data_IF_087934474282
#
_entry.id   IF_087934474282
#
_cell.length_a   1.000
_cell.length_b   1.000
_cell.length_c   1.000
_cell.angle_alpha   90.00
_cell.angle_beta   90.00
_cell.angle_gamma   90.00
#
_symmetry.space_group_name_H-M   'P 1'
#
loop_
_entity.id
_entity.type
_entity.pdbx_description
1 polymer ?
#
# COMPACT_ATOMS: atom_id res chain seq x y z
N UNK A 1 19.30 20.35 -13.90
CA UNK A 1 20.84 20.16 -14.13
C UNK A 1 21.19 19.18 -14.99
N UNK A 2 20.68 19.37 -16.07
CA UNK A 2 21.44 18.45 -16.96
C UNK A 2 22.11 18.80 -18.08
N UNK A 3 23.34 17.84 -18.86
CA UNK A 3 24.58 18.42 -18.93
C UNK A 3 25.45 18.84 -18.66
N UNK A 4 25.74 19.61 -17.52
CA UNK A 4 27.04 20.05 -16.98
C UNK A 4 28.01 19.24 -16.16
N UNK A 5 29.68 19.31 -16.64
CA UNK A 5 30.36 18.31 -15.61
C UNK A 5 30.37 19.13 -14.71
N UNK A 6 30.03 18.84 -13.05
CA UNK A 6 30.01 19.58 -11.80
C UNK A 6 31.63 18.28 -11.11
N UNK A 7 32.91 19.01 -10.76
CA UNK A 7 33.58 18.61 -10.31
C UNK A 7 33.05 18.60 -8.59
N UNK A 8 33.14 17.70 -8.06
CA UNK A 8 33.01 17.49 -6.73
C UNK A 8 34.57 17.43 -5.93
N UNK A 9 34.33 18.52 -4.97
CA UNK A 9 35.69 18.44 -4.39
C UNK A 9 35.35 17.75 -2.91
N UNK A 10 36.02 16.34 -2.95
CA UNK A 10 34.57 16.12 -1.28
C UNK A 10 36.10 15.03 -0.37
N UNK A 11 36.05 16.57 0.58
CA UNK A 11 36.86 16.16 2.12
C UNK A 11 36.59 14.91 3.14
N UNK A 12 36.90 13.87 2.63
CA UNK A 12 36.70 12.68 3.74
C UNK A 12 37.14 13.02 5.15
N UNK A 13 36.16 13.32 5.94
CA UNK A 13 36.29 13.82 7.37
C UNK A 13 36.78 12.41 8.17
N UNK A 14 36.05 11.53 8.03
CA UNK A 14 36.51 10.53 8.77
C UNK A 14 35.85 8.75 8.08
N UNK A 15 36.35 7.91 8.17
CA UNK A 15 35.73 6.76 7.83
C UNK A 15 35.13 5.87 8.81
N UNK A 16 34.18 5.62 9.14
CA UNK A 16 33.57 5.09 10.11
C UNK A 16 32.97 3.66 9.68
N UNK A 17 33.71 2.36 10.19
CA UNK A 17 32.80 1.04 9.91
C UNK A 17 31.33 0.93 10.81
N UNK A 18 30.22 0.58 9.83
CA UNK A 18 29.21 0.06 10.81
C UNK A 18 29.11 -1.67 11.13
N UNK A 19 29.53 -1.88 12.73
CA UNK A 19 29.39 -2.72 13.12
C UNK A 19 28.18 -2.91 14.03
N UNK A 20 27.68 -4.50 13.32
CA UNK A 20 26.47 -4.73 13.82
C UNK A 20 26.50 -5.22 15.40
N UNK A 21 25.50 -4.96 16.02
CA UNK A 21 25.38 -5.31 17.66
C UNK A 21 24.92 -6.71 17.85
N UNK A 22 25.15 -7.24 18.43
CA UNK A 22 25.15 -8.67 19.04
C UNK A 22 23.61 -8.52 18.75
N UNK A 23 22.48 -10.08 18.84
CA UNK A 23 21.52 -10.28 18.54
C UNK A 23 20.86 -10.61 19.88
N UNK A 24 20.83 -9.97 20.99
CA UNK A 24 20.79 -10.10 22.49
C UNK A 24 19.32 -9.19 22.95
N UNK A 25 19.05 -9.96 24.10
CA UNK A 25 18.02 -8.88 24.81
C UNK A 25 18.70 -7.09 24.62
N UNK A 26 19.79 -6.83 25.26
CA UNK A 26 20.19 -5.15 24.87
C UNK A 26 19.60 -4.34 23.62
N UNK A 27 20.00 -5.26 22.48
CA UNK A 27 19.56 -5.09 21.30
C UNK A 27 18.32 -4.60 21.15
N UNK A 28 17.10 -5.72 21.74
CA UNK A 28 15.93 -5.45 22.16
C UNK A 28 15.45 -4.32 22.80
N UNK A 29 16.13 -4.20 23.71
CA UNK A 29 16.03 -2.52 24.35
C UNK A 29 16.74 -1.52 24.13
N UNK A 30 17.62 -1.66 23.09
CA UNK A 30 17.82 -0.19 22.57
C UNK A 30 16.84 -0.09 21.33
N UNK A 31 16.26 -1.00 20.68
CA UNK A 31 15.35 -0.88 19.32
C UNK A 31 14.25 -0.27 20.44
N UNK A 32 13.89 -0.44 21.47
CA UNK A 32 12.36 -0.22 22.21
C UNK A 32 10.91 -0.82 21.90
N UNK A 33 11.65 -2.63 21.28
CA UNK A 33 10.31 -3.03 20.83
C UNK A 33 10.52 -4.64 21.64
N UNK A 34 10.31 -4.12 22.77
CA UNK A 34 10.11 -5.61 23.67
C UNK A 34 11.06 -5.70 24.83
N UNK A 35 11.64 -6.45 25.55
CA UNK A 35 12.52 -6.41 26.78
C UNK A 35 13.39 -7.34 26.37
N UNK A 36 13.38 -8.73 25.64
CA UNK A 36 13.78 -9.46 25.06
C UNK A 36 14.40 -9.64 23.73
N UNK A 37 15.38 -10.61 23.48
CA UNK A 37 15.20 -10.48 21.63
C UNK A 37 14.10 -11.67 21.23
N UNK A 38 13.79 -12.78 22.20
CA UNK A 38 12.49 -13.19 21.63
C UNK A 38 11.51 -12.10 21.04
N UNK A 39 11.35 -11.55 22.29
CA UNK A 39 10.03 -10.61 22.08
C UNK A 39 10.30 -9.77 20.90
N UNK A 40 11.25 -9.28 20.91
CA UNK A 40 11.65 -8.34 19.28
C UNK A 40 11.69 -9.02 17.86
N UNK A 41 11.94 -10.59 18.22
CA UNK A 41 11.83 -11.18 16.74
C UNK A 41 10.47 -12.03 16.74
N UNK A 42 9.63 -11.68 17.83
CA UNK A 42 8.12 -12.53 17.28
C UNK A 42 7.33 -11.15 17.04
N UNK A 43 7.78 -9.80 17.57
CA UNK A 43 6.94 -8.81 16.88
C UNK A 43 7.44 -8.41 15.46
N UNK A 44 8.66 -8.59 14.89
CA UNK A 44 9.49 -8.74 13.41
C UNK A 44 8.55 -9.42 12.94
N UNK A 45 8.29 -10.97 13.06
CA UNK A 45 8.01 -11.98 12.37
C UNK A 45 6.13 -11.58 12.54
N UNK A 46 5.48 -11.39 13.25
CA UNK A 46 3.99 -10.67 13.14
C UNK A 46 3.93 -9.50 12.39
N UNK A 47 4.60 -8.33 12.36
CA UNK A 47 4.75 -7.48 11.50
C UNK A 47 4.62 -7.74 9.68
N UNK A 48 6.08 -8.91 9.51
CA UNK A 48 6.25 -9.03 8.40
C UNK A 48 4.92 -10.36 7.47
N UNK A 49 4.25 -11.14 9.00
CA UNK A 49 3.31 -11.92 8.48
C UNK A 49 2.36 -11.02 8.10
N UNK A 50 1.77 -9.88 8.75
CA UNK A 50 1.13 -9.42 8.87
C UNK A 50 0.66 -8.31 7.16
N UNK A 51 2.15 -7.67 7.09
CA UNK A 51 2.72 -7.07 6.01
C UNK A 51 2.38 -8.43 4.81
N UNK A 52 2.84 -9.25 4.70
CA UNK A 52 3.07 -10.30 3.45
C UNK A 52 1.33 -10.48 3.47
N UNK A 53 0.48 -10.80 4.07
CA UNK A 53 -1.24 -11.57 4.06
C UNK A 53 -1.86 -9.97 3.59
N UNK A 54 -1.48 -8.89 4.02
CA UNK A 54 -2.02 -7.36 3.11
C UNK A 54 -1.57 -7.27 1.73
N UNK A 55 0.12 -7.64 1.57
CA UNK A 55 0.54 -7.45 0.44
C UNK A 55 -0.13 -8.66 -0.74
N UNK A 56 -0.72 -9.71 0.03
CA UNK A 56 -1.24 -11.24 -1.05
C UNK A 56 -2.92 -10.60 -1.06
N UNK A 57 -3.68 -10.02 -0.21
CA UNK A 57 -5.10 -10.02 -0.23
C UNK A 57 -5.00 -8.49 -1.07
N UNK A 58 -4.38 -8.02 -0.99
CA UNK A 58 -4.11 -6.53 -2.12
C UNK A 58 -4.04 -7.28 -3.69
N UNK A 59 -3.11 -8.01 -3.94
CA UNK A 59 -2.54 -8.79 -4.97
C UNK A 59 -3.95 -9.60 -5.54
N UNK A 60 -4.60 -10.09 -4.79
CA UNK A 60 -5.39 -11.15 -5.18
C UNK A 60 -7.10 -10.15 -5.64
N UNK A 61 -7.13 -9.24 -4.93
CA UNK A 61 -8.12 -8.15 -5.34
C UNK A 61 -7.75 -7.51 -6.35
N UNK A 62 -6.56 -7.12 -6.74
CA UNK A 62 -6.14 -6.34 -8.38
C UNK A 62 -6.44 -7.34 -8.74
N UNK A 63 -5.93 -8.98 -9.01
CA UNK A 63 -6.06 -10.05 -10.13
C UNK A 63 -7.59 -10.31 -10.32
N UNK A 64 -8.33 -10.28 -9.46
CA UNK A 64 -10.10 -9.81 -9.37
C UNK A 64 -10.41 -8.82 -10.53
N UNK A 65 -9.89 -7.54 -10.02
CA UNK A 65 -10.67 -6.94 -10.17
C UNK A 65 -10.36 -6.73 -11.92
N UNK A 66 -9.14 -7.07 -12.35
CA UNK A 66 -8.77 -6.65 -13.53
C UNK A 66 -9.05 -8.23 -14.58
N UNK A 67 -9.29 -9.16 -14.34
CA UNK A 67 -10.45 -10.33 -14.72
C UNK A 67 -11.78 -9.81 -14.76
N UNK A 68 -12.30 -8.83 -13.59
CA UNK A 68 -13.80 -8.06 -14.23
C UNK A 68 -13.43 -7.27 -15.48
N UNK A 69 -12.46 -6.56 -15.54
CA UNK A 69 -12.23 -5.71 -16.40
C UNK A 69 -11.75 -6.18 -18.05
N UNK A 70 -11.41 -7.33 -17.65
CA UNK A 70 -11.08 -8.10 -19.20
C UNK A 70 -12.48 -8.89 -20.04
N UNK A 71 -13.45 -8.78 -18.76
CA UNK A 71 -14.78 -9.27 -19.49
C UNK A 71 -15.79 -8.26 -19.52
N UNK A 72 -15.60 -7.34 -19.51
CA UNK A 72 -16.13 -5.89 -19.58
C UNK A 72 -16.61 -5.99 -21.21
N UNK A 73 -17.57 -5.83 -21.67
CA UNK A 73 -17.66 -5.72 -23.22
C UNK A 73 -18.29 -4.40 -23.19
N UNK A 74 -18.29 -3.23 -22.77
CA UNK A 74 -19.38 -2.09 -22.46
C UNK A 74 -18.64 -0.87 -22.70
N UNK A 75 -18.85 -0.05 -23.61
CA UNK A 75 -18.83 1.29 -24.02
C UNK A 75 -18.82 1.92 -22.86
N UNK A 76 -18.06 2.62 -22.01
CA UNK A 76 -18.53 3.95 -21.07
C UNK A 76 -18.24 5.56 -21.41
N UNK A 77 -19.69 6.14 -21.00
CA UNK A 77 -20.18 7.20 -21.53
C UNK A 77 -19.56 8.55 -21.33
N UNK A 78 -18.64 9.28 -22.15
CA UNK A 78 -18.19 10.51 -21.87
C UNK A 78 -18.14 11.40 -20.69
N UNK A 79 -19.64 11.46 -20.37
CA UNK A 79 -20.03 12.50 -19.20
C UNK A 79 -19.27 11.77 -17.95
N UNK A 80 -19.44 10.29 -18.29
CA UNK A 80 -18.89 9.62 -16.50
C UNK A 80 -17.26 9.76 -16.17
N UNK A 81 -16.34 9.83 -17.45
CA UNK A 81 -15.18 9.79 -17.70
C UNK A 81 -14.78 11.27 -17.59
N UNK A 82 -15.25 12.12 -18.05
CA UNK A 82 -15.36 13.73 -17.46
C UNK A 82 -15.59 14.16 -16.21
N UNK A 83 -16.44 13.76 -15.50
CA UNK A 83 -16.50 13.24 -14.04
C UNK A 83 -15.61 13.29 -13.14
N UNK A 84 -15.26 11.93 -13.47
CA UNK A 84 -14.01 10.89 -13.09
C UNK A 84 -12.92 11.90 -12.99
N UNK A 85 -12.46 12.29 -13.98
CA UNK A 85 -11.50 13.14 -14.29
C UNK A 85 -11.55 14.03 -13.52
N UNK A 86 -12.34 14.97 -13.76
CA UNK A 86 -12.62 16.39 -12.57
C UNK A 86 -12.57 16.19 -10.80
N UNK A 87 -12.86 14.81 -11.21
CA UNK A 87 -12.83 14.19 -9.49
C UNK A 87 -11.71 14.13 -9.00
N UNK A 88 -10.15 13.33 -9.49
CA UNK A 88 -9.58 12.92 -9.36
C UNK A 88 -8.78 14.46 -9.33
N UNK A 89 -8.83 15.27 -10.32
CA UNK A 89 -7.94 16.39 -10.28
C UNK A 89 -8.14 17.44 -8.92
N UNK A 90 -9.91 17.56 -8.59
CA UNK A 90 -10.17 18.47 -7.13
C UNK A 90 -9.45 17.53 -5.65
N UNK A 91 -9.33 15.78 -5.99
CA UNK A 91 -8.53 15.11 -5.18
C UNK A 91 -6.93 15.75 -5.19
N UNK A 92 -6.73 16.17 -6.30
CA UNK A 92 -5.72 16.55 -6.50
C UNK A 92 -5.16 17.53 -5.75
N UNK A 93 -5.75 18.27 -5.92
CA UNK A 93 -5.99 19.98 -5.61
C UNK A 93 -6.10 20.11 -3.56
N UNK A 94 -7.06 19.66 -3.07
CA UNK A 94 -7.35 19.61 -1.98
C UNK A 94 -5.84 18.60 -1.12
N UNK A 95 -5.19 17.58 -1.96
CA UNK A 95 -3.90 17.25 -0.90
C UNK A 95 -3.28 18.07 -1.64
N UNK A 96 -2.50 19.14 -2.81
CA UNK A 96 -2.09 20.34 -2.44
C UNK A 96 -1.84 21.10 -1.63
N UNK A 97 -3.27 21.48 -1.18
CA UNK A 97 -4.08 22.66 -0.62
C UNK A 97 -3.33 22.52 1.09
N UNK A 98 -3.79 21.07 1.47
CA UNK A 98 -3.31 20.66 2.64
C UNK A 98 -1.58 20.47 2.75
N UNK A 99 -0.69 20.39 1.69
CA UNK A 99 0.45 20.68 1.79
C UNK A 99 1.39 22.14 1.59
N UNK A 100 0.02 23.24 1.64
CA UNK A 100 0.36 24.65 1.12
C UNK A 100 0.50 24.93 -0.01
N UNK A 101 0.28 23.81 -0.73
CA UNK A 101 0.86 24.44 -2.55
C UNK A 101 -0.71 24.70 -3.54
N UNK A 102 -0.34 25.33 -3.85
CA UNK A 102 -1.43 26.03 -4.73
C UNK A 102 -0.88 25.11 -6.24
N UNK A 103 -2.44 24.47 -6.74
CA UNK A 103 -2.49 24.26 -8.38
C UNK A 103 -2.02 24.66 -9.30
N UNK A 104 -1.59 26.09 -9.43
CA UNK A 104 -1.07 26.74 -10.26
C UNK A 104 0.52 26.99 -10.31
N UNK A 105 0.50 26.56 -9.24
CA UNK A 105 2.22 26.68 -8.35
C UNK A 105 2.86 25.03 -8.76
N UNK A 106 1.89 24.03 -8.46
CA UNK A 106 2.35 22.72 -9.13
C UNK A 106 2.49 22.38 -10.45
N UNK A 107 1.44 23.08 -11.06
CA UNK A 107 1.85 22.95 -12.63
C UNK A 107 2.98 24.01 -13.14
N UNK A 108 3.57 25.10 -12.42
CA UNK A 108 4.56 25.12 -13.28
C UNK A 108 5.78 24.90 -12.53
N UNK A 109 6.09 23.79 -11.49
CA UNK A 109 6.80 23.11 -11.06
C UNK A 109 7.13 22.41 -11.87
N UNK A 110 5.98 21.13 -12.58
CA UNK A 110 5.96 20.29 -13.06
C UNK A 110 5.99 20.47 -14.34
N UNK A 111 6.08 21.71 -15.18
CA UNK A 111 5.73 22.38 -16.15
C UNK A 111 5.05 21.73 -17.10
N UNK A 112 3.84 21.53 -16.72
CA UNK A 112 2.56 21.22 -17.43
C UNK A 112 1.74 21.81 -17.14
N UNK A 113 0.27 21.40 -17.85
CA UNK A 113 -0.71 22.05 -18.16
C UNK A 113 -2.03 21.64 -17.57
N UNK A 114 -3.19 22.17 -17.00
CA UNK A 114 -4.42 21.23 -16.75
C UNK A 114 -4.65 20.21 -17.58
N UNK A 115 -4.70 20.95 -18.68
CA UNK A 115 -5.35 20.13 -20.31
C UNK A 115 -4.02 18.93 -20.28
N UNK A 116 -3.15 18.87 -19.84
CA UNK A 116 -2.18 17.77 -20.03
C UNK A 116 -2.39 16.65 -19.18
N UNK A 117 -3.04 17.41 -17.58
CA UNK A 117 -2.66 16.46 -16.40
C UNK A 117 -4.54 15.70 -16.59
N UNK A 118 -5.10 16.50 -17.01
CA UNK A 118 -6.56 16.41 -17.67
C UNK A 118 -5.83 14.55 -18.80
N UNK A 119 -5.68 14.99 -19.61
CA UNK A 119 -5.19 14.00 -20.36
C UNK A 119 -4.63 12.78 -20.08
N UNK A 120 -3.47 13.00 -19.20
CA UNK A 120 -2.47 11.50 -18.31
C UNK A 120 -4.14 10.91 -17.31
N UNK A 121 -4.73 11.64 -16.61
CA UNK A 121 -5.49 10.46 -15.85
C UNK A 121 -6.68 10.59 -16.50
N UNK A 122 -6.98 10.59 -18.12
CA UNK A 122 -8.07 10.21 -18.24
C UNK A 122 -8.09 8.42 -18.87
N UNK A 123 -7.06 7.74 -19.55
CA UNK A 123 -7.17 6.15 -19.46
C UNK A 123 -7.34 5.27 -17.92
N UNK A 124 -6.88 6.43 -16.50
CA UNK A 124 -7.06 5.89 -15.22
C UNK A 124 -8.53 6.10 -14.42
N UNK A 125 -9.27 7.16 -15.32
CA UNK A 125 -10.17 7.61 -15.53
C UNK A 125 -11.93 6.67 -16.26
N UNK A 126 -11.18 6.52 -17.22
CA UNK A 126 -11.84 4.94 -18.18
C UNK A 126 -12.18 3.87 -17.26
N UNK A 127 -11.12 3.30 -16.56
CA UNK A 127 -10.07 2.04 -16.17
C UNK A 127 -11.25 2.49 -14.65
N UNK A 128 -11.34 3.01 -14.12
CA UNK A 128 -12.37 3.51 -12.76
C UNK A 128 -14.19 3.15 -13.11
N UNK A 129 -14.20 4.12 -14.09
CA UNK A 129 -15.47 4.46 -14.15
C UNK A 129 -16.14 2.83 -14.86
N UNK A 130 -14.90 2.15 -16.20
CA UNK A 130 -15.66 0.72 -16.30
C UNK A 130 -15.81 -0.30 -15.13
N UNK A 131 -14.79 -0.35 -14.10
CA UNK A 131 -14.67 -1.37 -13.00
C UNK A 131 -15.73 -0.83 -11.85
N UNK A 132 -16.39 0.41 -11.78
CA UNK A 132 -17.14 0.85 -10.84
C UNK A 132 -18.43 0.35 -11.34
N UNK A 133 -18.64 0.84 -12.60
CA UNK A 133 -20.09 0.08 -13.66
C UNK A 133 -20.76 -1.92 -13.61
N UNK A 134 -19.37 -1.70 -13.31
CA UNK A 134 -19.22 -3.36 -13.65
C UNK A 134 -19.33 -4.30 -12.47
N UNK A 135 -18.93 -3.76 -11.08
CA UNK A 135 -19.46 -3.86 -9.72
C UNK A 135 -20.60 -3.53 -9.16
N UNK A 136 -20.98 -2.44 -9.81
CA UNK A 136 -22.72 -2.30 -9.52
C UNK A 136 -23.34 -3.25 -10.22
N UNK A 137 -23.18 -3.32 -11.40
CA UNK A 137 -24.01 -4.77 -12.00
C UNK A 137 -23.76 -5.81 -11.22
N UNK A 138 -22.79 -6.55 -11.03
CA UNK A 138 -22.26 -7.36 -9.76
C UNK A 138 -23.32 -7.25 -8.87
N UNK A 139 -23.51 -6.25 -8.19
CA UNK A 139 -24.08 -6.28 -6.86
C UNK A 139 -25.87 -6.16 -7.16
N UNK A 140 -26.07 -5.69 -7.99
CA UNK A 140 -27.41 -5.97 -8.42
C UNK A 140 -27.85 -7.72 -8.65
N UNK A 141 -26.84 -7.50 -9.55
CA UNK A 141 -27.40 -9.34 -9.92
C UNK A 141 -27.12 -9.94 -8.90
N UNK A 142 -26.36 -10.24 -7.73
CA UNK A 142 -25.92 -11.05 -6.80
C UNK A 142 -26.29 -10.69 -5.32
N UNK A 143 -27.07 -9.62 -5.74
CA UNK A 143 -28.32 -8.73 -4.49
C UNK A 143 -27.62 -8.27 -3.94
N UNK A 144 -25.94 -7.90 -3.66
CA UNK A 144 -25.36 -7.36 -2.36
C UNK A 144 -26.13 -6.06 -1.99
N UNK A 145 -26.20 -5.83 -0.81
CA UNK A 145 -26.68 -4.79 -0.14
C UNK A 145 -25.98 -4.09 1.05
N UNK A 146 -26.36 -3.18 1.33
CA UNK A 146 -25.61 -2.43 2.45
C UNK A 146 -27.11 -1.89 3.26
N UNK A 147 -26.60 -2.09 4.49
CA UNK A 147 -27.51 -1.48 6.00
C UNK A 147 -27.70 -0.19 5.92
N UNK A 148 -29.07 0.47 6.47
CA UNK A 148 -28.29 1.97 7.09
C UNK A 148 -27.28 2.28 8.22
N UNK A 149 -27.68 1.24 9.13
CA UNK A 149 -26.59 0.68 9.94
C UNK A 149 -25.03 1.03 9.73
N UNK A 150 -24.71 0.20 8.99
CA UNK A 150 -23.20 0.05 8.38
C UNK A 150 -23.10 1.16 7.85
N UNK A 151 -24.05 2.14 6.89
CA UNK A 151 -24.02 3.60 6.25
C UNK A 151 -23.31 4.46 7.57
N UNK A 152 -24.45 4.29 9.06
CA UNK A 152 -24.52 5.37 9.97
C UNK A 152 -23.11 5.36 10.52
N UNK A 153 -22.20 3.84 10.93
CA UNK A 153 -20.99 3.59 11.20
C UNK A 153 -20.21 4.11 10.76
N UNK A 154 -20.11 4.04 9.24
CA UNK A 154 -18.97 4.35 8.34
C UNK A 154 -19.15 6.10 8.50
N UNK A 155 -20.18 6.89 8.39
CA UNK A 155 -20.13 8.13 8.68
C UNK A 155 -19.77 9.02 10.11
N UNK A 156 -19.69 7.76 10.79
CA UNK A 156 -19.71 7.96 12.52
C UNK A 156 -18.45 8.01 12.20
N UNK A 157 -17.39 6.66 12.20
CA UNK A 157 -15.85 6.62 12.13
C UNK A 157 -15.20 7.35 10.88
N UNK A 158 -15.60 7.53 9.91
CA UNK A 158 -14.92 8.71 9.26
C UNK A 158 -14.80 10.19 9.95
N UNK A 159 -16.17 10.94 10.12
CA UNK A 159 -16.37 11.60 10.85
C UNK A 159 -15.85 12.09 12.27
N UNK A 160 -15.45 11.22 13.30
CA UNK A 160 -14.55 10.94 14.09
C UNK A 160 -13.50 11.29 13.79
N UNK A 161 -12.80 11.03 12.73
CA UNK A 161 -11.11 11.04 13.12
C UNK A 161 -11.27 12.55 12.29
N UNK A 162 -12.24 13.18 11.69
CA UNK A 162 -11.95 14.50 11.12
C UNK A 162 -12.47 15.47 12.60
N UNK A 163 -13.14 15.63 14.02
CA UNK A 163 -13.56 15.95 14.76
C UNK A 163 -12.40 16.02 16.05
N UNK A 164 -11.63 15.91 15.64
CA UNK A 164 -10.12 16.29 16.15
C UNK A 164 -9.64 17.31 15.42
N UNK A 165 -10.16 18.43 14.89
CA UNK A 165 -10.01 19.27 14.39
C UNK A 165 -11.42 20.41 14.59
N UNK A 166 -12.18 19.88 15.65
CA UNK A 166 -12.70 20.95 16.28
C UNK A 166 -14.06 21.67 15.47
N UNK A 167 -14.62 20.76 14.29
CA UNK A 167 -15.45 21.41 13.35
C UNK A 167 -17.06 20.23 14.23
N UNK A 168 -17.83 20.82 14.61
CA UNK A 168 -19.17 19.80 15.07
C UNK A 168 -20.20 19.85 13.42
N UNK A 169 -19.52 18.44 13.21
CA UNK A 169 -20.63 18.04 12.05
C UNK A 169 -22.16 17.29 11.28
N UNK A 170 -22.45 17.86 12.52
CA UNK A 170 -24.07 17.39 13.08
C UNK A 170 -24.73 17.60 12.02
N UNK A 171 -24.88 18.11 11.05
CA UNK A 171 -26.00 18.10 9.81
C UNK A 171 -25.43 17.67 8.77
N UNK A 172 -23.94 16.97 8.52
CA UNK A 172 -23.64 16.61 7.83
C UNK A 172 -23.79 14.69 7.99
N UNK A 173 -23.74 14.70 9.36
CA UNK A 173 -23.86 12.70 9.44
C UNK A 173 -25.34 12.81 8.57
N UNK A 174 -26.22 13.11 8.80
CA UNK A 174 -27.58 12.94 8.05
C UNK A 174 -27.79 13.40 6.67
N UNK A 175 -27.19 14.27 6.20
CA UNK A 175 -26.99 14.48 4.76
C UNK A 175 -27.00 13.67 4.02
N UNK A 176 -28.04 13.37 2.94
CA UNK A 176 -28.39 12.39 2.33
C UNK A 176 -27.14 12.15 0.99
N UNK A 177 -26.47 13.58 0.43
CA UNK A 177 -25.37 13.38 -0.36
C UNK A 177 -24.05 12.53 0.33
N UNK A 178 -24.07 13.21 1.68
CA UNK A 178 -22.91 12.18 2.66
C UNK A 178 -23.06 10.64 3.01
N UNK A 179 -24.50 10.54 3.01
CA UNK A 179 -24.95 9.02 3.23
C UNK A 179 -24.80 8.24 2.08
N UNK A 180 -25.25 9.18 0.73
CA UNK A 180 -25.16 8.21 -0.58
C UNK A 180 -23.89 7.58 -0.65
N UNK A 181 -22.65 8.62 -0.66
CA UNK A 181 -21.56 8.33 -0.70
C UNK A 181 -20.66 7.47 -0.09
N UNK A 182 -20.99 7.15 1.38
CA UNK A 182 -20.59 6.28 1.90
C UNK A 182 -21.49 4.76 1.65
N UNK A 183 -22.80 4.86 1.14
CA UNK A 183 -23.41 3.53 0.85
C UNK A 183 -22.60 3.13 -0.60
N UNK A 184 -22.38 3.94 -1.43
CA UNK A 184 -22.06 3.61 -2.85
C UNK A 184 -20.37 2.75 -2.58
N UNK A 185 -19.93 3.79 -1.57
CA UNK A 185 -18.04 3.11 -1.35
C UNK A 185 -18.23 1.98 -0.57
N UNK A 186 -19.22 1.46 0.37
CA UNK A 186 -19.50 0.30 1.20
C UNK A 186 -20.16 -0.88 0.06
N UNK A 187 -21.13 -0.50 -0.50
CA UNK A 187 -21.45 -1.52 -1.60
C UNK A 187 -20.04 -1.70 -2.53
N UNK A 188 -19.72 -1.03 -3.24
CA UNK A 188 -18.37 -1.43 -3.72
C UNK A 188 -17.47 -2.46 -3.50
N UNK A 189 -16.96 -1.64 -2.04
CA UNK A 189 -16.43 -2.92 -0.77
C UNK A 189 -17.24 -4.57 -0.74
N UNK A 190 -18.08 -4.73 -0.61
CA UNK A 190 -18.55 -5.81 -0.02
C UNK A 190 -18.75 -6.33 -1.66
N UNK A 191 -19.14 -5.77 -2.53
CA UNK A 191 -19.35 -6.34 -3.93
C UNK A 191 -17.58 -7.14 -4.37
N UNK A 192 -16.97 -5.77 -4.06
CA UNK A 192 -15.19 -6.69 -4.20
C UNK A 192 -14.86 -8.60 -3.15
N UNK A 193 -15.53 -8.19 -1.85
CA UNK A 193 -15.31 -8.99 -1.65
C UNK A 193 -16.17 -10.45 -1.43
N UNK A 194 -17.21 -9.94 -1.57
CA UNK A 194 -17.84 -11.36 -2.41
C UNK A 194 -17.31 -11.82 -3.22
N UNK A 195 -16.62 -11.24 -4.88
CA UNK A 195 -15.94 -11.72 -5.89
C UNK A 195 -14.92 -12.06 -5.34
N UNK A 196 -14.46 -11.51 -4.54
CA UNK A 196 -12.91 -12.26 -3.85
C UNK A 196 -13.15 -13.90 -3.42
N UNK A 197 -14.59 -14.13 -2.63
CA UNK A 197 -14.82 -14.99 -1.82
C UNK A 197 -15.07 -16.13 -2.83
N UNK A 198 -15.65 -15.48 -3.83
CA UNK A 198 -16.53 -16.94 -4.65
C UNK A 198 -14.92 -17.15 -5.80
N UNK A 199 -13.98 -15.90 -5.75
CA UNK A 199 -13.19 -16.58 -6.77
C UNK A 199 -11.99 -17.33 -5.94
N UNK A 200 -12.38 -17.47 -4.78
CA UNK A 200 -11.49 -18.42 -3.75
C UNK A 200 -12.66 -19.25 -3.43
N UNK A 201 -12.45 -20.48 -4.38
CA UNK A 201 -12.16 -21.72 -3.68
C UNK A 201 -11.31 -22.77 -4.97
N UNK A 202 -9.99 -22.91 -4.88
CA UNK A 202 -9.40 -24.17 -4.10
C UNK A 202 -7.86 -23.77 -3.73
N UNK A 203 -7.65 -24.43 -2.27
CA UNK A 203 -6.80 -24.85 -1.98
C UNK A 203 -5.91 -25.55 -2.68
N UNK A 204 -5.24 -24.46 -3.35
CA UNK A 204 -3.76 -25.05 -4.37
C UNK A 204 -2.86 -24.22 -4.42
N UNK A 205 -1.67 -23.34 -3.89
CA UNK A 205 -1.01 -24.20 -3.91
C UNK A 205 -0.49 -23.92 -2.50
N UNK A 206 -0.02 -24.71 -1.69
CA UNK A 206 0.84 -24.75 -0.80
C UNK A 206 2.06 -24.16 -1.06
N UNK A 207 2.01 -22.65 -0.29
CA UNK A 207 3.33 -21.64 0.04
C UNK A 207 4.10 -22.86 0.60
N UNK A 208 5.36 -23.35 -0.40
CA UNK A 208 6.72 -23.32 -0.47
C UNK A 208 7.44 -22.61 0.63
N UNK A 209 7.62 -22.30 1.45
CA UNK A 209 8.52 -21.55 1.64
C UNK A 209 9.89 -21.52 1.32
N UNK A 210 10.35 -20.17 1.36
CA UNK A 210 11.61 -19.95 -0.15
C UNK A 210 12.13 -20.70 -0.02
N UNK A 211 12.86 -21.43 -0.74
CA UNK A 211 13.99 -22.51 -0.68
C UNK A 211 15.36 -22.15 -0.35
N UNK A 212 15.24 -20.97 0.17
CA UNK A 212 16.42 -19.94 0.83
C UNK A 212 16.81 -20.26 2.24
N UNK A 213 15.53 -21.10 3.14
CA UNK A 213 16.04 -21.13 4.17
C UNK A 213 16.88 -22.66 4.65
N UNK A 214 17.06 -23.35 3.23
CA UNK A 214 17.87 -24.57 3.40
C UNK A 214 19.62 -23.90 3.55
N UNK A 215 19.38 -23.04 2.72
CA UNK A 215 21.35 -22.49 2.41
C UNK A 215 21.70 -21.75 3.81
N UNK A 216 21.10 -21.29 4.42
CA UNK A 216 21.18 -20.55 5.82
C UNK A 216 21.42 -21.72 7.30
N UNK A 217 20.92 -22.48 7.49
CA UNK A 217 21.43 -23.69 8.35
C UNK A 217 22.79 -24.48 8.18
N UNK A 218 22.78 -24.34 6.58
CA UNK A 218 24.54 -24.72 6.05
C UNK A 218 25.50 -24.03 6.65
N UNK A 219 25.45 -22.56 6.86
CA UNK A 219 26.88 -22.28 7.00
C UNK A 219 26.60 -21.88 8.46
N UNK A 220 25.73 -22.24 9.08
CA UNK A 220 25.96 -22.42 10.54
C UNK A 220 26.33 -23.68 11.29
N UNK A 221 26.78 -24.55 10.85
CA UNK A 221 27.06 -26.01 10.81
C UNK A 221 28.47 -26.21 10.72
N UNK A 222 28.94 -25.39 10.27
CA UNK A 222 30.61 -26.38 9.60
C UNK A 222 31.34 -25.41 10.54
N UNK A 223 31.66 -25.68 12.18
CA UNK A 223 33.10 -25.39 12.42
C UNK A 223 32.86 -26.12 13.67
N UNK A 224 33.28 -27.22 13.93
CA UNK A 224 34.49 -27.71 15.20
C UNK A 224 36.05 -27.49 15.16
N UNK A 225 35.99 -26.91 16.43
CA UNK A 225 37.22 -26.88 16.40
C UNK A 225 38.58 -28.31 16.82
N UNK A 226 39.76 -27.60 16.76
CA UNK A 226 41.15 -29.11 16.53
C UNK A 226 41.96 -28.28 16.47
N UNK A 227 42.92 -27.84 17.39
CA UNK A 227 43.74 -27.85 17.72
C UNK A 227 44.97 -27.90 16.96
N UNK A 228 46.08 -26.76 16.95
CA UNK A 228 47.33 -26.71 17.29
C UNK A 228 48.13 -28.02 16.09
N UNK A 229 49.21 -27.60 15.63
CA UNK A 229 50.70 -28.60 15.62
C UNK A 229 52.00 -27.76 14.85
N UNK A 230 53.12 -27.10 15.35
CA UNK A 230 53.61 -26.54 14.89
C UNK A 230 54.62 -27.50 13.35
N UNK A 231 55.43 -26.84 12.92
CA UNK A 231 56.65 -27.15 12.37
C UNK A 231 57.39 -26.53 11.38
N UNK A 232 58.68 -25.96 12.07
CA UNK A 232 60.04 -25.26 11.40
C UNK A 232 59.99 -25.76 9.95
N UNK A 233 61.15 -24.31 9.57
CA UNK A 233 62.16 -24.59 8.90
C UNK A 233 62.28 -25.12 7.76
N UNK A 234 62.87 -24.28 6.68
CA UNK A 234 63.94 -23.59 5.80
C UNK A 234 63.82 -23.77 4.06
N UNK A 235 64.61 -22.76 3.48
CA UNK A 235 65.17 -22.51 2.30
C UNK A 235 64.25 -22.18 1.17
N UNK A 236 64.77 -20.75 0.69
CA UNK A 236 66.27 -20.59 -0.03
C UNK A 236 66.55 -19.18 -0.50
#
# INVERSE_FOLDING_TARGET
>A
MAGQHVAFRITVKSIKERRLPPLDDELAKQVGRGATFEELRQEVHDELQEAAHQSDEQRFENDVLKALDERMEAEVPEALIDREVSRRIRELETRLQEQGVKMERYLQYTNTSLDVLKAEQRPQAVQKVRLELALETVAEREGVTVSDVEVDEAVNNALAEEDHAGHRHGDLRTADPVRAYFRHQLLMRKTIDYLSSVAAPESSATIEPPSEAKELESAGKAAPGGERRARQKKGR
#
